data_IF_408250354728
#
_entry.id   IF_408250354728
#
_cell.length_a   1.000
_cell.length_b   1.000
_cell.length_c   1.000
_cell.angle_alpha   90.00
_cell.angle_beta   90.00
_cell.angle_gamma   90.00
#
_symmetry.space_group_name_H-M   'P 1'
#
loop_
_entity.id
_entity.type
_entity.pdbx_description
1 polymer ?
#
# COMPACT_ATOMS: atom_id res chain seq x y z
N UNK A 1 18.05 -13.02 11.91
CA UNK A 1 16.63 -12.15 12.06
C UNK A 1 17.14 -10.54 12.67
N UNK A 2 16.35 -10.09 11.81
CA UNK A 2 16.42 -8.71 12.33
C UNK A 2 15.90 -7.97 13.62
N UNK A 3 17.06 -6.69 14.23
CA UNK A 3 16.71 -6.42 15.24
C UNK A 3 15.71 -5.82 15.54
N UNK A 4 15.43 -4.96 14.35
CA UNK A 4 13.90 -4.08 14.83
C UNK A 4 12.94 -4.29 13.95
N UNK A 5 13.32 -5.69 12.95
CA UNK A 5 11.98 -6.52 12.22
C UNK A 5 11.83 -7.63 11.87
N UNK A 6 11.31 -8.58 13.37
CA UNK A 6 11.26 -9.63 13.41
C UNK A 6 10.73 -10.69 12.37
N UNK A 7 10.24 -10.42 11.56
CA UNK A 7 9.50 -11.00 10.71
C UNK A 7 10.77 -11.42 9.15
N UNK A 8 11.79 -10.16 9.43
CA UNK A 8 13.08 -10.32 8.24
C UNK A 8 13.99 -10.99 8.50
N UNK A 9 14.67 -11.99 8.01
CA UNK A 9 15.91 -12.68 8.34
C UNK A 9 17.04 -12.27 7.26
N UNK A 10 17.69 -12.17 7.74
CA UNK A 10 19.14 -12.35 6.81
C UNK A 10 20.50 -13.18 7.39
N UNK A 11 21.29 -14.29 6.01
CA UNK A 11 21.93 -15.17 5.90
C UNK A 11 23.05 -14.21 5.55
N UNK A 12 24.16 -14.11 6.48
CA UNK A 12 25.38 -12.88 5.59
C UNK A 12 26.26 -14.16 4.72
N UNK A 13 26.56 -15.05 5.22
CA UNK A 13 27.42 -16.12 4.75
C UNK A 13 26.79 -16.48 3.09
N UNK A 14 25.92 -16.71 3.05
CA UNK A 14 24.95 -16.50 2.18
C UNK A 14 24.61 -15.84 0.92
N UNK A 15 24.35 -14.62 1.11
CA UNK A 15 23.89 -13.30 1.00
C UNK A 15 22.17 -13.43 0.76
N UNK A 16 22.09 -14.07 1.66
CA UNK A 16 19.85 -14.62 1.53
C UNK A 16 19.25 -13.90 2.09
N UNK A 17 18.28 -13.30 1.86
CA UNK A 17 16.97 -12.20 2.85
C UNK A 17 15.78 -13.29 2.35
N UNK A 18 15.21 -13.33 3.88
CA UNK A 18 14.30 -13.86 3.71
C UNK A 18 12.77 -12.83 4.51
N UNK A 19 11.78 -12.93 4.07
CA UNK A 19 10.79 -12.41 4.87
C UNK A 19 9.51 -13.21 4.68
N UNK A 20 9.29 -13.06 6.28
CA UNK A 20 8.33 -14.32 6.72
C UNK A 20 6.44 -13.30 6.97
N UNK A 21 5.95 -14.16 6.22
CA UNK A 21 4.26 -13.24 6.57
C UNK A 21 3.63 -14.62 7.33
N UNK A 22 3.44 -15.32 8.39
CA UNK A 22 2.55 -16.43 9.02
C UNK A 22 3.15 -17.62 7.93
N UNK A 23 2.37 -18.18 7.27
CA UNK A 23 2.75 -19.13 6.05
C UNK A 23 3.63 -18.69 5.03
N UNK A 24 3.07 -17.88 4.55
CA UNK A 24 4.11 -17.16 3.22
C UNK A 24 5.68 -16.65 3.28
N UNK A 25 6.72 -16.75 2.58
CA UNK A 25 7.95 -16.66 2.23
C UNK A 25 7.99 -16.15 1.43
N UNK A 26 8.97 -15.04 1.38
CA UNK A 26 9.60 -14.23 0.20
C UNK A 26 11.26 -14.26 0.49
N UNK A 27 11.48 -14.94 -0.84
CA UNK A 27 13.06 -15.27 -0.61
C UNK A 27 13.55 -14.52 -1.82
N UNK A 28 15.06 -13.91 -1.51
CA UNK A 28 15.79 -12.76 -2.52
C UNK A 28 17.29 -13.42 -2.04
N UNK A 29 17.92 -13.58 -3.15
CA UNK A 29 19.59 -14.37 -3.13
C UNK A 29 19.95 -15.24 -3.92
N UNK A 30 21.00 -15.12 -3.70
CA UNK A 30 21.87 -16.60 -4.88
C UNK A 30 20.68 -17.76 -4.49
N UNK A 31 20.64 -18.43 -6.28
CA UNK A 31 19.75 -19.52 -6.63
C UNK A 31 20.50 -20.48 -5.92
N UNK A 32 21.51 -21.42 -5.47
CA UNK A 32 22.42 -22.22 -4.85
C UNK A 32 21.94 -21.78 -3.45
N UNK A 33 21.65 -21.11 -2.63
CA UNK A 33 21.33 -20.84 -1.61
C UNK A 33 20.04 -20.53 -1.15
N UNK A 34 18.93 -20.09 -2.35
CA UNK A 34 17.61 -20.53 -2.14
C UNK A 34 17.40 -22.17 -2.34
N UNK A 35 18.02 -22.80 -2.95
CA UNK A 35 17.82 -23.73 -2.88
C UNK A 35 18.22 -24.88 -2.15
N UNK A 36 19.28 -24.78 -1.39
CA UNK A 36 20.18 -24.89 -0.37
C UNK A 36 18.40 -24.81 0.74
N UNK A 37 18.32 -23.41 1.42
CA UNK A 37 17.09 -23.41 2.10
C UNK A 37 15.59 -23.84 1.89
N UNK A 38 15.53 -24.06 0.27
CA UNK A 38 13.88 -24.81 0.18
C UNK A 38 14.01 -26.18 0.66
N UNK A 39 15.44 -26.85 0.22
CA UNK A 39 15.91 -28.14 0.44
C UNK A 39 15.90 -28.30 2.66
N UNK A 40 15.82 -27.63 2.83
CA UNK A 40 16.40 -27.69 4.56
C UNK A 40 14.46 -27.57 5.19
N UNK A 41 13.76 -26.71 4.47
CA UNK A 41 12.40 -26.42 4.98
C UNK A 41 11.60 -27.75 4.25
N UNK A 42 11.78 -28.04 3.06
CA UNK A 42 11.01 -29.29 2.92
C UNK A 42 11.22 -30.55 3.95
N UNK A 43 12.42 -30.73 4.53
CA UNK A 43 12.77 -31.87 5.51
C UNK A 43 12.14 -31.56 6.24
N UNK A 44 11.20 -30.38 6.96
CA UNK A 44 10.71 -30.30 8.01
C UNK A 44 9.19 -29.50 8.19
N UNK A 45 8.68 -29.04 6.86
CA UNK A 45 7.72 -28.48 6.62
C UNK A 45 7.13 -29.11 5.56
N UNK A 46 5.65 -29.34 5.00
CA UNK A 46 5.15 -29.66 3.91
C UNK A 46 5.05 -28.42 2.82
N UNK A 47 5.50 -27.69 2.63
CA UNK A 47 6.02 -26.89 1.65
C UNK A 47 5.19 -26.97 0.38
N UNK A 48 4.43 -25.63 -0.45
CA UNK A 48 4.07 -25.88 -2.15
C UNK A 48 5.33 -25.63 -2.95
N UNK A 49 4.95 -26.07 -3.88
CA UNK A 49 6.23 -25.49 -5.01
C UNK A 49 6.79 -24.66 -5.10
N UNK A 50 7.67 -23.35 -5.38
CA UNK A 50 8.15 -22.30 -4.66
C UNK A 50 7.89 -21.71 -6.38
N UNK A 51 7.57 -20.28 -6.35
CA UNK A 51 6.94 -19.56 -7.12
C UNK A 51 8.53 -18.81 -7.66
N UNK A 52 8.64 -18.54 -8.70
CA UNK A 52 9.53 -17.23 -9.20
C UNK A 52 9.54 -16.18 -9.69
N UNK A 53 10.36 -14.73 -9.42
CA UNK A 53 9.34 -13.64 -10.48
C UNK A 53 9.91 -13.78 -11.31
N UNK A 54 9.28 -14.17 -12.72
CA UNK A 54 9.87 -14.26 -14.20
C UNK A 54 9.17 -12.77 -14.97
N UNK A 55 10.07 -12.42 -15.74
CA UNK A 55 9.91 -11.23 -16.92
C UNK A 55 8.43 -11.30 -17.53
N UNK A 56 7.39 -12.28 -17.42
CA UNK A 56 6.34 -12.29 -18.04
C UNK A 56 5.46 -12.64 -16.96
N UNK A 57 5.77 -13.43 -16.16
CA UNK A 57 5.07 -13.91 -15.04
C UNK A 57 4.46 -13.23 -13.76
N UNK A 58 3.79 -12.53 -13.35
CA UNK A 58 3.72 -11.48 -12.10
C UNK A 58 3.33 -12.90 -10.69
N UNK A 59 4.39 -12.31 -9.74
CA UNK A 59 3.96 -13.49 -8.77
C UNK A 59 2.99 -12.81 -8.01
N UNK A 60 2.10 -13.16 -7.40
CA UNK A 60 0.99 -12.66 -6.39
C UNK A 60 1.43 -12.91 -5.07
N UNK A 61 2.00 -12.19 -3.83
CA UNK A 61 2.60 -12.21 -2.62
C UNK A 61 1.14 -10.94 -2.20
N UNK A 62 0.73 -11.50 -1.42
CA UNK A 62 -0.30 -10.68 -0.14
C UNK A 62 -1.31 -9.46 -1.37
N UNK A 63 -1.41 -10.13 -2.31
CA UNK A 63 -2.27 -9.17 -3.03
C UNK A 63 -1.38 -8.28 -3.99
N UNK A 64 -0.58 -7.96 -3.65
CA UNK A 64 0.72 -7.47 -4.58
C UNK A 64 1.16 -7.92 -5.74
N UNK A 65 0.97 -7.81 -6.86
CA UNK A 65 1.84 -8.38 -7.77
C UNK A 65 3.30 -7.89 -8.20
N UNK A 66 3.84 -8.71 -8.32
CA UNK A 66 5.44 -8.52 -8.69
C UNK A 66 5.65 -8.92 -9.65
N UNK A 67 6.29 -7.99 -10.37
CA UNK A 67 6.93 -8.27 -11.85
C UNK A 67 8.34 -8.03 -11.95
N UNK A 68 9.00 -8.28 -12.49
CA UNK A 68 10.27 -8.05 -13.20
C UNK A 68 10.28 -7.36 -14.57
N UNK A 69 10.83 -6.56 -14.63
CA UNK A 69 11.87 -6.36 -16.68
C UNK A 69 13.15 -6.16 -16.37
N UNK A 70 13.80 -6.49 -16.55
CA UNK A 70 14.83 -6.07 -17.01
C UNK A 70 15.61 -6.31 -15.51
N UNK A 71 16.18 -5.34 -15.21
CA UNK A 71 16.95 -4.78 -13.78
C UNK A 71 15.87 -4.46 -12.97
N UNK A 72 14.84 -4.34 -13.68
CA UNK A 72 13.19 -3.23 -12.66
C UNK A 72 12.29 -4.02 -12.24
N UNK A 73 11.72 -3.85 -10.58
CA UNK A 73 11.06 -5.03 -10.29
C UNK A 73 9.57 -3.99 -10.12
N UNK A 74 8.34 -3.88 -10.28
CA UNK A 74 7.39 -3.40 -10.57
C UNK A 74 6.19 -4.30 -9.36
N UNK A 75 6.08 -3.50 -8.53
CA UNK A 75 5.00 -3.90 -7.51
C UNK A 75 3.70 -3.10 -7.85
N UNK A 76 2.33 -3.81 -8.23
CA UNK A 76 1.22 -3.01 -8.57
C UNK A 76 0.15 -3.96 -7.58
N UNK A 77 -1.02 -3.61 -7.81
CA UNK A 77 -2.15 -4.01 -7.30
C UNK A 77 -3.06 -3.73 -7.67
N UNK A 78 -2.78 -4.05 -9.20
CA UNK A 78 -4.25 -3.88 -10.05
C UNK A 78 -5.23 -4.93 -10.29
N UNK A 79 -5.19 -6.08 -10.04
CA UNK A 79 -6.24 -7.49 -9.84
C UNK A 79 -6.93 -6.85 -8.20
N UNK A 80 -6.23 -6.37 -7.38
CA UNK A 80 -6.75 -6.15 -5.78
C UNK A 80 -7.98 -5.30 -6.15
N UNK A 81 -7.45 -4.27 -6.86
CA UNK A 81 -8.19 -2.87 -7.13
C UNK A 81 -9.35 -3.25 -8.12
N UNK A 82 -9.43 -4.14 -8.90
CA UNK A 82 -10.32 -4.22 -9.79
C UNK A 82 -11.36 -4.86 -8.87
N UNK A 83 -11.06 -6.25 -8.09
CA UNK A 83 -11.75 -6.89 -7.42
C UNK A 83 -12.53 -5.77 -6.04
N UNK A 84 -11.72 -5.32 -5.63
CA UNK A 84 -12.46 -4.33 -4.54
C UNK A 84 -13.55 -3.32 -5.21
N UNK A 85 -13.20 -3.08 -6.42
CA UNK A 85 -14.10 -2.30 -7.05
C UNK A 85 -15.75 -2.72 -7.24
N UNK A 86 -15.29 -4.41 -7.91
CA UNK A 86 -16.60 -4.65 -8.26
C UNK A 86 -17.08 -5.34 -7.01
N UNK A 87 -16.62 -5.92 -5.67
CA UNK A 87 -17.48 -5.82 -4.46
C UNK A 87 -18.11 -4.97 -3.72
N UNK A 88 -17.31 -3.60 -4.67
CA UNK A 88 -18.04 -2.66 -3.72
C UNK A 88 -19.21 -1.65 -4.45
N UNK A 89 -18.80 -2.81 -5.71
CA UNK A 89 -20.15 -1.89 -6.83
C UNK A 89 -19.89 -0.73 -7.63
N UNK A 90 -18.54 -0.60 -7.52
CA UNK A 90 -17.86 1.13 -8.08
C UNK A 90 -18.39 1.80 -9.35
N UNK A 91 -19.35 2.57 -9.84
CA UNK A 91 -20.03 2.77 -10.67
C UNK A 91 -19.93 4.48 -11.16
N UNK A 92 -19.99 4.79 -12.42
CA UNK A 92 -20.16 6.40 -12.44
C UNK A 92 -18.76 6.61 -13.13
N UNK A 93 -18.49 8.25 -13.15
CA UNK A 93 -17.34 8.85 -13.78
C UNK A 93 -16.01 8.74 -12.79
N UNK A 94 -14.37 8.23 -13.48
CA UNK A 94 -13.29 8.14 -12.53
C UNK A 94 -13.00 9.51 -12.31
N UNK A 95 -12.74 10.37 -11.13
CA UNK A 95 -12.63 11.68 -10.70
C UNK A 95 -10.96 11.70 -10.93
N UNK A 96 -10.51 12.67 -11.49
CA UNK A 96 -8.68 12.65 -11.62
C UNK A 96 -8.48 12.89 -10.30
N UNK A 97 -8.69 13.30 -9.25
CA UNK A 97 -8.10 13.35 -7.60
C UNK A 97 -9.19 12.63 -6.79
N UNK A 98 -8.39 11.98 -5.68
CA UNK A 98 -9.17 10.69 -4.72
C UNK A 98 -10.03 11.80 -3.97
N UNK A 99 -9.61 13.04 -3.56
CA UNK A 99 -10.91 13.78 -2.25
C UNK A 99 -10.72 14.67 -2.67
N UNK A 100 -11.90 15.49 -2.88
CA UNK A 100 -11.51 17.38 -3.89
C UNK A 100 -11.99 17.79 -2.40
N UNK A 101 -13.18 17.44 -1.96
CA UNK A 101 -13.76 18.84 -0.84
C UNK A 101 -13.70 18.32 0.75
N UNK A 102 -13.83 19.12 1.63
CA UNK A 102 -14.31 18.66 2.92
C UNK A 102 -15.24 17.46 2.77
N UNK A 103 -15.15 16.40 3.31
CA UNK A 103 -16.50 15.53 4.25
C UNK A 103 -17.03 16.12 5.21
N UNK A 104 -18.47 15.94 4.44
CA UNK A 104 -19.50 16.62 5.32
C UNK A 104 -20.08 15.71 6.55
N UNK A 105 -19.49 16.07 7.33
CA UNK A 105 -19.88 15.18 9.12
C UNK A 105 -21.16 15.45 9.46
N UNK A 106 -21.89 16.23 8.91
CA UNK A 106 -23.37 16.61 9.45
C UNK A 106 -24.33 16.03 8.54
N UNK A 107 -23.81 15.46 7.52
CA UNK A 107 -25.14 14.28 6.47
C UNK A 107 -25.55 13.53 7.51
N UNK A 108 -26.22 12.63 6.88
CA UNK A 108 -27.07 11.48 7.11
C UNK A 108 -26.27 10.37 7.89
N UNK A 109 -26.10 9.95 9.13
CA UNK A 109 -25.65 8.76 9.63
C UNK A 109 -25.69 7.49 9.35
N UNK A 110 -24.51 6.55 9.17
CA UNK A 110 -25.02 5.23 8.66
C UNK A 110 -25.90 4.43 9.24
N UNK A 111 -26.46 3.60 8.97
CA UNK A 111 -26.97 2.59 9.24
C UNK A 111 -25.83 1.15 9.86
N UNK A 112 -26.18 0.56 11.40
CA UNK A 112 -25.08 -0.72 10.93
C UNK A 112 -24.63 -1.52 10.16
N UNK A 113 -25.59 -2.24 9.34
CA UNK A 113 -25.02 -2.84 8.09
C UNK A 113 -24.17 -1.35 6.95
N UNK A 114 -24.72 -0.32 6.80
CA UNK A 114 -23.58 0.13 6.02
C UNK A 114 -22.31 1.04 6.35
N UNK A 115 -22.58 0.93 8.12
CA UNK A 115 -21.12 1.11 8.88
C UNK A 115 -19.89 0.23 8.35
N UNK A 116 -20.45 -1.19 8.84
CA UNK A 116 -19.61 -2.23 8.13
C UNK A 116 -19.26 -2.35 7.13
N UNK A 117 -20.14 -1.96 5.95
CA UNK A 117 -19.21 -1.96 4.62
C UNK A 117 -18.63 -0.65 4.75
N UNK A 118 -18.41 0.07 4.86
CA UNK A 118 -17.77 1.53 5.14
C UNK A 118 -16.46 0.94 5.93
N UNK A 119 -16.72 0.65 6.89
CA UNK A 119 -15.22 -0.07 7.83
C UNK A 119 -14.61 -1.17 7.29
N UNK A 120 -15.23 -1.94 6.34
CA UNK A 120 -14.54 -3.14 5.42
C UNK A 120 -14.12 -2.20 4.43
N UNK A 121 -14.28 -1.52 3.39
CA UNK A 121 -13.87 -0.24 2.51
C UNK A 121 -12.49 0.65 3.08
N UNK A 122 -12.53 1.31 4.25
CA UNK A 122 -11.49 1.97 5.27
C UNK A 122 -10.68 0.92 4.99
N UNK A 123 -11.07 -0.41 5.54
CA UNK A 123 -9.33 -1.35 5.92
C UNK A 123 -8.95 -1.69 4.33
N UNK A 124 -9.31 -1.84 3.22
CA UNK A 124 -9.17 -1.88 2.11
C UNK A 124 -7.93 -0.49 1.42
N UNK A 125 -9.10 0.54 1.65
CA UNK A 125 -7.91 1.54 1.47
C UNK A 125 -6.74 1.90 2.62
N UNK A 126 -6.52 1.59 3.44
CA UNK A 126 -5.68 1.26 4.38
C UNK A 126 -4.43 0.27 3.74
N UNK A 127 -4.67 -0.93 3.49
CA UNK A 127 -4.19 -1.84 2.82
C UNK A 127 -3.62 -1.33 1.74
N UNK A 128 -4.25 -0.59 0.28
CA UNK A 128 -3.35 0.29 -0.40
C UNK A 128 -2.73 1.15 -0.19
N UNK A 129 -2.97 2.13 0.71
CA UNK A 129 -2.44 3.09 0.85
C UNK A 129 -0.56 2.58 1.49
N UNK A 130 -1.20 1.61 2.45
CA UNK A 130 0.18 1.42 3.10
C UNK A 130 1.22 0.23 2.14
N UNK A 131 0.80 0.21 1.16
CA UNK A 131 1.72 -1.07 0.27
C UNK A 131 1.75 0.22 -0.98
N UNK A 132 0.97 -0.22 -1.98
CA UNK A 132 1.41 0.46 -3.46
C UNK A 132 0.86 1.73 -3.82
N UNK A 133 0.19 1.87 -2.82
CA UNK A 133 -0.95 3.37 -3.66
C UNK A 133 -0.53 4.56 -2.20
N UNK A 134 0.56 4.56 -2.47
CA UNK A 134 0.74 5.99 -1.69
C UNK A 134 -0.01 7.24 -1.79
N UNK A 135 -0.47 7.27 -2.80
CA UNK A 135 -0.60 8.57 -3.77
C UNK A 135 -2.27 8.83 -3.06
N UNK A 136 -2.98 7.95 -2.37
CA UNK A 136 -4.34 7.91 -1.89
C UNK A 136 -4.26 7.84 0.07
N UNK A 137 -2.52 8.16 0.72
CA UNK A 137 -2.90 7.81 2.08
C UNK A 137 -3.13 9.32 2.64
N UNK A 138 -3.14 10.72 1.93
CA UNK A 138 -4.14 11.72 2.52
C UNK A 138 -5.92 11.40 2.62
N UNK A 139 -6.28 10.95 1.44
CA UNK A 139 -7.77 10.62 1.44
C UNK A 139 -8.23 9.28 2.26
N UNK A 140 -7.23 8.20 2.42
CA UNK A 140 -7.44 7.81 3.15
C UNK A 140 -7.23 7.99 4.98
N UNK A 141 -6.16 9.01 5.41
CA UNK A 141 -6.52 9.29 6.71
C UNK A 141 -7.73 10.40 7.26
N UNK A 142 -7.93 10.86 5.71
CA UNK A 142 -8.85 11.75 6.65
C UNK A 142 -10.60 11.24 6.30
N UNK A 143 -10.40 9.96 5.73
CA UNK A 143 -11.96 9.20 5.60
C UNK A 143 -11.97 8.39 6.83
N UNK A 144 -10.61 7.75 7.62
CA UNK A 144 -10.34 6.79 8.91
C UNK A 144 -10.81 7.70 9.98
N UNK A 145 -10.61 8.81 10.10
CA UNK A 145 -10.90 9.88 11.05
C UNK A 145 -12.47 9.55 11.43
N UNK A 146 -13.15 9.43 10.54
CA UNK A 146 -15.00 9.42 10.91
C UNK A 146 -15.22 7.82 10.80
N UNK A 147 -14.30 6.81 11.44
CA UNK A 147 -14.99 5.71 11.49
C UNK A 147 -15.36 4.79 12.93
N UNK A 148 -15.70 6.09 13.96
CA UNK A 148 -16.27 6.18 15.18
C UNK A 148 -17.98 6.57 14.74
N UNK A 149 -17.99 7.64 13.79
CA UNK A 149 -19.37 7.85 13.48
C UNK A 149 -19.40 8.87 11.67
N UNK A 150 -19.43 7.23 10.78
CA UNK A 150 -19.53 7.65 9.68
C UNK A 150 -20.69 8.15 9.54
N UNK A 151 -20.90 9.14 7.88
CA UNK A 151 -21.55 9.71 7.72
C UNK A 151 -22.35 9.41 6.13
N UNK A 152 -23.52 9.28 5.16
CA UNK A 152 -23.29 8.97 4.27
C UNK A 152 -22.37 10.14 3.26
N UNK A 153 -22.09 10.93 3.55
CA UNK A 153 -20.65 11.54 2.52
C UNK A 153 -19.51 11.07 3.35
N UNK A 154 -19.35 10.52 4.52
CA UNK A 154 -18.06 9.95 4.22
C UNK A 154 -17.98 8.46 3.50
N UNK A 155 -19.12 7.48 3.22
CA UNK A 155 -19.20 6.35 2.45
C UNK A 155 -19.26 6.94 1.17
N UNK A 156 -19.99 7.86 0.46
CA UNK A 156 -19.66 8.49 -1.10
C UNK A 156 -18.16 8.68 -1.15
N UNK A 157 -17.41 9.36 0.34
CA UNK A 157 -15.74 9.64 0.01
C UNK A 157 -15.09 8.39 -0.35
N UNK A 158 -15.59 7.17 0.29
CA UNK A 158 -14.65 5.84 0.37
C UNK A 158 -15.06 5.65 -1.57
N UNK A 159 -15.98 5.82 -1.89
CA UNK A 159 -16.90 5.29 -3.57
C UNK A 159 -16.35 5.84 -4.18
N UNK A 160 -15.86 7.20 -3.71
CA UNK A 160 -14.84 8.18 -4.64
C UNK A 160 -13.48 7.69 -5.16
N UNK A 161 -12.85 7.59 -3.76
CA UNK A 161 -11.43 7.48 -3.93
C UNK A 161 -11.40 5.59 -4.63
N UNK A 162 -12.30 4.58 -4.29
CA UNK A 162 -12.41 3.66 -5.35
C UNK A 162 -12.69 3.87 -6.99
N UNK A 163 -13.42 4.67 -6.74
CA UNK A 163 -13.65 5.37 -8.70
C UNK A 163 -12.21 5.87 -9.09
N UNK A 164 -11.73 6.58 -8.44
CA UNK A 164 -10.26 7.01 -8.65
C UNK A 164 -9.15 6.00 -9.04
N UNK A 165 -9.04 4.69 -8.38
CA UNK A 165 -8.13 4.13 -8.24
C UNK A 165 -8.27 2.89 -9.28
N UNK A 166 -9.47 3.29 -9.62
CA UNK A 166 -10.06 2.29 -10.73
C UNK A 166 -9.70 2.78 -12.16
N UNK A 167 -9.49 4.39 -12.23
CA UNK A 167 -9.27 5.21 -13.15
C UNK A 167 -7.58 4.85 -13.19
N UNK A 168 -6.79 4.30 -12.45
CA UNK A 168 -5.37 4.48 -12.38
C UNK A 168 -5.16 3.75 -12.05
N UNK A 169 -5.57 2.10 -11.88
CA UNK A 169 -5.25 1.04 -11.19
C UNK A 169 -3.91 0.30 -11.63
N UNK A 170 -3.24 0.77 -13.04
CA UNK A 170 -2.27 0.55 -13.54
C UNK A 170 -1.17 1.02 -13.18
N UNK A 171 -1.06 2.18 -12.15
CA UNK A 171 -0.07 2.64 -10.98
C UNK A 171 1.16 1.62 -10.45
N UNK A 172 1.95 1.56 -10.23
CA UNK A 172 3.19 0.86 -9.57
C UNK A 172 4.25 1.29 -8.95
N UNK A 173 4.43 0.80 -8.03
CA UNK A 173 5.88 1.19 -7.63
C UNK A 173 7.13 0.35 -8.24
N UNK A 174 8.08 1.15 -9.02
CA UNK A 174 9.30 0.55 -9.19
C UNK A 174 10.31 0.52 -8.83
N UNK A 175 11.24 -0.30 -8.44
CA UNK A 175 12.53 -0.28 -8.12
C UNK A 175 13.64 -0.93 -8.99
N UNK A 176 14.42 -0.19 -9.05
CA UNK A 176 15.45 -0.29 -10.22
C UNK A 176 16.72 -0.45 -9.54
N UNK A 177 17.14 -1.47 -10.16
CA UNK A 177 18.73 -2.12 -9.35
C UNK A 177 19.76 -1.12 -9.83
N UNK A 178 19.58 -0.55 -10.87
CA UNK A 178 20.99 -0.12 -11.07
C UNK A 178 20.47 1.64 -11.06
N UNK A 179 19.95 1.88 -10.39
CA UNK A 179 20.13 3.05 -9.66
C UNK A 179 21.06 3.62 -9.12
N UNK A 180 22.51 4.48 -8.79
CA UNK A 180 23.25 4.50 -8.57
C UNK A 180 22.80 5.04 -6.78
N UNK A 181 23.55 4.19 -6.03
CA UNK A 181 23.32 4.42 -4.42
C UNK A 181 23.62 6.29 -4.40
N UNK A 182 22.63 7.07 -3.93
CA UNK A 182 22.69 8.36 -4.01
C UNK A 182 22.53 8.80 -2.37
N UNK A 183 23.90 9.45 -2.37
CA UNK A 183 23.48 9.94 -0.44
C UNK A 183 22.60 11.40 -0.62
N UNK A 184 21.96 11.01 0.53
CA UNK A 184 20.63 11.55 0.33
C UNK A 184 20.89 13.03 0.17
N UNK A 185 21.79 14.19 0.76
CA UNK A 185 21.73 15.53 0.47
C UNK A 185 21.92 15.31 -1.44
N UNK A 186 22.86 14.61 -2.13
CA UNK A 186 22.47 15.06 -3.14
C UNK A 186 21.32 14.57 -3.94
N UNK A 187 20.14 14.14 -3.10
CA UNK A 187 18.90 13.33 -3.78
C UNK A 187 18.04 15.26 -3.32
N UNK A 188 18.13 15.88 -1.76
CA UNK A 188 17.58 17.39 -1.86
C UNK A 188 18.28 18.54 -2.45
N UNK A 189 19.55 18.01 -3.30
CA UNK A 189 20.13 19.23 -4.10
C UNK A 189 19.78 19.37 -5.94
N UNK A 190 19.21 17.90 -6.01
CA UNK A 190 19.50 17.91 -7.87
C UNK A 190 17.78 18.49 -8.17
N UNK A 191 17.82 19.02 -8.84
CA UNK A 191 16.62 19.59 -9.57
C UNK A 191 15.80 18.96 -10.57
N UNK A 192 16.82 18.28 -11.40
CA UNK A 192 16.58 17.44 -12.42
C UNK A 192 16.81 16.25 -12.84
N UNK A 193 16.40 15.08 -12.14
CA UNK A 193 16.67 13.60 -12.01
C UNK A 193 15.32 12.72 -11.98
N UNK A 194 14.91 12.52 -13.17
CA UNK A 194 13.52 11.37 -13.49
C UNK A 194 13.28 10.21 -12.34
N UNK A 195 14.35 9.62 -12.08
CA UNK A 195 14.16 8.71 -10.92
C UNK A 195 14.82 9.12 -10.01
N UNK A 196 13.91 9.94 -9.46
CA UNK A 196 14.74 10.28 -8.00
C UNK A 196 13.21 10.15 -6.88
N UNK A 197 13.43 9.05 -5.92
CA UNK A 197 12.22 9.62 -4.86
C UNK A 197 12.44 10.49 -4.30
N UNK A 198 11.48 11.60 -3.95
CA UNK A 198 11.24 13.16 -3.44
C UNK A 198 10.51 12.86 -2.42
N UNK A 199 10.52 13.37 -1.22
CA UNK A 199 9.85 12.92 0.16
C UNK A 199 9.58 14.43 0.09
N UNK A 200 8.64 14.78 0.42
CA UNK A 200 8.29 16.30 0.79
C UNK A 200 7.40 15.91 2.54
N UNK A 201 8.12 16.49 3.58
CA UNK A 201 7.32 16.29 4.27
C UNK A 201 6.60 17.74 4.88
N UNK A 202 5.29 17.92 5.15
CA UNK A 202 5.00 19.50 5.59
C UNK A 202 3.90 18.95 6.84
N UNK A 203 4.24 19.91 8.11
CA UNK A 203 3.75 19.47 9.25
C UNK A 203 2.32 20.14 9.52
N UNK A 204 1.54 19.79 9.52
CA UNK A 204 -0.43 19.70 9.15
C UNK A 204 -0.86 20.04 10.87
N UNK A 205 -0.29 21.37 11.60
CA UNK A 205 -0.15 20.99 13.60
C UNK A 205 -1.56 21.44 13.30
N UNK A 206 -2.54 20.19 13.93
CA UNK A 206 -3.90 20.17 14.06
C UNK A 206 -4.61 20.52 12.72
N UNK A 207 -4.19 19.96 11.25
CA UNK A 207 -5.37 20.50 10.14
C UNK A 207 -6.52 20.17 10.26
N UNK A 208 -7.68 19.37 11.37
CA UNK A 208 -8.72 19.18 11.69
C UNK A 208 -9.33 21.01 11.96
N UNK A 209 -10.18 21.74 11.46
CA UNK A 209 -10.31 23.12 12.46
C UNK A 209 -11.53 22.52 13.04
N UNK A 210 -12.15 21.89 13.02
CA UNK A 210 -13.37 21.60 13.47
C UNK A 210 -12.86 21.52 15.10
N UNK A 211 -11.99 20.29 15.02
CA UNK A 211 -11.14 19.77 16.21
C UNK A 211 -11.23 21.21 17.54
N UNK A 212 -10.19 21.62 16.67
CA UNK A 212 -9.54 23.18 17.12
C UNK A 212 -10.59 24.27 17.84
N UNK A 213 -11.54 23.99 17.06
CA UNK A 213 -12.54 24.55 17.55
C UNK A 213 -13.43 24.07 18.93
N UNK A 214 -13.66 23.48 18.93
CA UNK A 214 -14.25 22.46 20.28
C UNK A 214 -13.34 22.69 21.50
N UNK A 215 -11.68 22.61 21.19
CA UNK A 215 -11.13 22.62 22.38
C UNK A 215 -11.31 24.47 23.00
N UNK A 216 -11.38 25.09 21.73
CA UNK A 216 -11.22 26.63 21.84
C UNK A 216 -12.58 26.71 23.10
N UNK A 217 -13.64 25.99 22.63
CA UNK A 217 -14.77 26.60 23.73
C UNK A 217 -14.98 25.44 24.43
N UNK A 218 -13.98 24.80 25.56
CA UNK A 218 -13.52 24.23 26.85
C UNK A 218 -12.54 25.52 27.51
N UNK A 219 -12.14 26.12 27.28
CA UNK A 219 -11.59 26.78 27.93
C UNK A 219 -11.75 28.28 28.14
#
# INVERSE_FOLDING_TARGET
>A
RGENEPAVYYHAEGDLLVLTLVDDLLIDGVESDIKWLLAELEERFDCKDPETVEEDSPLDYLGMEITRIGNTIYLSMEKYIENECNILDVQGRTPKVPISEPIDTTSTPLTPQQKKKFLAAVGMLGWLSGTVRCDISYAFSRIAQLSAMPTQSALDSVLRVFAYLRGCKELCISINQDAPDRNIQDIMTSQDTPNEWRFYSDSDHAGNREVQNKRRSQN
#
